data_IF_906018873824
#
_entry.id   IF_906018873824
#
_cell.length_a   1.000
_cell.length_b   1.000
_cell.length_c   1.000
_cell.angle_alpha   90.00
_cell.angle_beta   90.00
_cell.angle_gamma   90.00
#
_symmetry.space_group_name_H-M   'P 1'
#
loop_
_entity.id
_entity.type
_entity.pdbx_description
1 polymer ?
#
# COMPACT_ATOMS: atom_id res chain seq x y z
N UNK A 1 -2.65 -9.27 -6.34
CA UNK A 1 -2.98 -8.35 -7.34
C UNK A 1 -3.36 -7.25 -6.47
N UNK A 2 -3.34 -7.33 -4.84
CA UNK A 2 -3.43 -5.77 -4.30
C UNK A 2 -2.02 -5.44 -4.32
N UNK A 3 -1.29 -5.60 -3.96
CA UNK A 3 -0.06 -4.98 -3.79
C UNK A 3 0.45 -4.82 -5.23
N UNK A 4 0.03 -5.08 -6.05
CA UNK A 4 0.59 -4.58 -7.68
C UNK A 4 -0.31 -3.66 -8.30
N UNK A 5 -1.26 -3.62 -7.25
CA UNK A 5 -2.42 -2.32 -7.58
C UNK A 5 -1.57 -0.99 -6.99
N UNK A 6 -1.65 -1.45 -5.72
CA UNK A 6 -1.05 -0.57 -4.44
C UNK A 6 0.26 0.34 -5.16
N UNK A 7 1.06 -0.62 -5.39
CA UNK A 7 2.77 -0.14 -6.07
C UNK A 7 2.19 0.86 -7.30
N UNK A 8 1.21 0.38 -8.11
CA UNK A 8 1.53 1.42 -9.15
C UNK A 8 0.70 2.60 -8.74
N UNK A 9 -0.13 2.84 -7.73
CA UNK A 9 -1.05 3.69 -7.54
C UNK A 9 0.04 4.74 -6.68
N UNK A 10 1.15 4.04 -5.76
CA UNK A 10 2.07 5.11 -4.85
C UNK A 10 3.55 5.57 -6.35
N UNK A 11 3.68 4.48 -7.09
CA UNK A 11 4.66 4.83 -8.21
C UNK A 11 3.71 6.33 -9.18
N UNK A 12 2.65 5.88 -9.43
CA UNK A 12 1.37 7.27 -9.91
C UNK A 12 1.82 8.38 -9.40
N UNK A 13 2.06 8.45 -8.23
CA UNK A 13 1.35 9.81 -7.00
C UNK A 13 0.62 10.44 -7.06
N UNK A 14 -0.66 9.74 -7.74
CA UNK A 14 -1.91 10.25 -7.77
C UNK A 14 -2.85 9.23 -6.48
N UNK A 15 -2.32 9.42 -5.56
CA UNK A 15 -2.93 8.88 -3.83
C UNK A 15 -2.30 9.99 -2.88
N UNK A 16 -3.81 9.80 -2.13
CA UNK A 16 -3.60 10.57 -0.75
C UNK A 16 -3.24 9.07 0.60
N UNK A 17 -1.84 10.11 0.69
CA UNK A 17 -1.55 9.10 2.04
C UNK A 17 -2.20 8.47 2.85
N UNK A 18 -3.43 8.96 3.09
CA UNK A 18 -4.15 8.68 4.53
C UNK A 18 -5.14 7.58 3.79
N UNK A 19 -5.32 7.94 2.59
CA UNK A 19 -6.51 6.74 2.30
C UNK A 19 -5.83 5.45 1.54
N UNK A 20 -3.93 5.80 0.86
CA UNK A 20 -3.35 4.66 0.92
C UNK A 20 -3.65 4.04 1.93
N UNK A 21 -3.01 4.17 3.23
CA UNK A 21 -2.90 3.71 4.46
C UNK A 21 -3.80 3.01 5.02
N UNK A 22 -4.93 3.51 4.62
CA UNK A 22 -6.16 3.02 5.44
C UNK A 22 -6.63 1.52 4.58
N UNK A 23 -6.07 1.58 3.12
CA UNK A 23 -6.74 0.74 2.54
C UNK A 23 -5.57 -0.65 2.81
N UNK A 24 -4.16 0.14 2.57
CA UNK A 24 -3.60 -1.00 3.40
C UNK A 24 -3.22 -1.76 4.91
N UNK A 25 -3.95 -1.10 5.48
CA UNK A 25 -4.27 -1.04 6.78
C UNK A 25 -5.04 -2.69 6.50
N UNK A 26 -6.53 -2.19 5.89
CA UNK A 26 -7.48 -3.26 5.38
C UNK A 26 -7.10 -4.64 5.18
N UNK A 27 -5.77 -3.96 3.92
CA UNK A 27 -5.68 -5.40 3.18
C UNK A 27 -4.58 -6.43 4.03
N UNK A 28 -4.16 -5.43 5.09
CA UNK A 28 -3.15 -6.50 6.16
C UNK A 28 -4.08 -7.33 6.92
N UNK A 29 -5.10 -6.89 7.11
CA UNK A 29 -6.02 -7.14 8.36
C UNK A 29 -6.87 -8.42 7.88
N UNK A 30 -7.13 -7.83 6.54
CA UNK A 30 -7.94 -8.92 5.53
C UNK A 30 -6.76 -10.39 5.20
N UNK A 31 -5.68 -10.48 5.72
CA UNK A 31 -4.47 -11.51 5.13
C UNK A 31 -4.16 -11.21 3.51
N UNK A 32 -4.76 -9.77 2.73
CA UNK A 32 -4.22 -10.22 1.49
C UNK A 32 -3.02 -9.87 0.83
N UNK A 33 -2.49 -9.13 2.03
CA UNK A 33 -0.72 -8.64 1.69
C UNK A 33 0.00 -9.18 2.93
N UNK A 34 1.10 -9.42 2.96
CA UNK A 34 2.05 -10.00 3.98
C UNK A 34 2.73 -8.24 4.47
N UNK A 35 3.01 -8.21 6.31
CA UNK A 35 3.53 -7.18 6.89
C UNK A 35 5.20 -6.78 6.10
N UNK A 36 5.62 -7.72 4.96
CA UNK A 36 7.07 -7.67 4.44
C UNK A 36 6.36 -6.28 2.81
N UNK A 37 5.74 -6.81 2.44
CA UNK A 37 4.36 -6.03 1.19
C UNK A 37 3.88 -4.47 2.05
N UNK A 38 3.60 -4.77 2.90
CA UNK A 38 2.66 -3.25 3.97
C UNK A 38 4.08 -2.64 3.83
N UNK A 39 4.61 -3.15 4.82
CA UNK A 39 6.42 -2.35 4.93
C UNK A 39 6.66 -1.61 3.42
N UNK A 40 6.65 -1.86 2.09
CA UNK A 40 7.43 -1.92 1.01
C UNK A 40 6.78 -1.08 0.53
N UNK A 41 5.42 -1.32 0.57
CA UNK A 41 4.79 0.28 0.20
C UNK A 41 4.73 1.32 0.69
N UNK A 42 4.98 1.26 2.19
CA UNK A 42 5.27 2.05 2.99
C UNK A 42 6.10 3.31 3.13
N UNK A 43 7.26 2.52 2.49
CA UNK A 43 8.44 3.09 2.26
C UNK A 43 8.65 3.53 1.20
N UNK A 44 7.91 2.98 -0.01
CA UNK A 44 7.77 3.84 -1.32
C UNK A 44 6.75 5.12 -0.87
N UNK A 45 5.64 5.16 0.05
CA UNK A 45 4.88 6.34 0.32
C UNK A 45 5.90 7.80 0.86
N UNK A 46 6.58 7.12 1.90
CA UNK A 46 7.38 8.04 2.58
C UNK A 46 8.76 8.40 1.72
N UNK A 47 8.67 7.89 0.53
CA UNK A 47 10.29 8.11 -0.13
C UNK A 47 9.56 9.29 -1.18
#
# INVERSE_FOLDING_TARGET
MTYGYCKKIIASGKYDKNEMKDKLDVFLLANRITDEQYKELMQMMEG
#
